data_IF_799518009494
#
_entry.id   IF_799518009494
#
_cell.length_a   1.000
_cell.length_b   1.000
_cell.length_c   1.000
_cell.angle_alpha   90.00
_cell.angle_beta   90.00
_cell.angle_gamma   90.00
#
_symmetry.space_group_name_H-M   'P 1'
#
loop_
_entity.id
_entity.type
_entity.pdbx_description
1 polymer ?
#
# COMPACT_ATOMS: atom_id res chain seq x y z
N UNK A 1 16.40 -6.33 -2.82
CA UNK A 1 17.96 -6.90 -2.15
C UNK A 1 17.58 -8.60 -1.59
N UNK A 2 16.32 -8.69 -1.60
CA UNK A 2 16.27 -10.16 -0.92
C UNK A 2 16.44 -10.79 -2.20
N UNK A 3 15.60 -10.39 -2.98
CA UNK A 3 16.03 -11.21 -4.47
C UNK A 3 16.91 -11.46 -5.35
N UNK A 4 17.64 -11.11 -5.34
CA UNK A 4 18.51 -10.92 -6.02
C UNK A 4 19.79 -11.55 -5.91
N UNK A 5 20.02 -11.78 -4.61
CA UNK A 5 20.53 -12.18 -3.39
C UNK A 5 20.41 -13.64 -3.27
N UNK A 6 19.01 -14.52 -3.30
CA UNK A 6 18.24 -15.26 -3.27
C UNK A 6 18.19 -16.36 -4.35
N UNK A 7 18.08 -15.80 -5.28
CA UNK A 7 17.84 -16.15 -6.80
C UNK A 7 18.08 -15.68 -8.18
N UNK A 8 18.79 -16.22 -9.41
CA UNK A 8 19.06 -15.50 -10.48
C UNK A 8 17.97 -15.01 -10.84
N UNK A 9 16.97 -14.82 -10.84
CA UNK A 9 15.65 -14.03 -11.45
C UNK A 9 16.30 -12.98 -12.36
N UNK A 10 15.72 -13.49 -13.72
CA UNK A 10 16.21 -12.79 -14.83
C UNK A 10 14.65 -11.79 -15.06
N UNK A 11 14.55 -10.73 -14.58
CA UNK A 11 13.16 -10.17 -14.94
C UNK A 11 12.68 -8.80 -13.49
N UNK A 12 12.03 -8.31 -14.09
CA UNK A 12 11.47 -7.09 -13.78
C UNK A 12 10.59 -7.43 -11.91
N UNK A 13 11.18 -6.40 -10.99
CA UNK A 13 11.05 -7.21 -9.44
C UNK A 13 9.39 -6.61 -9.50
N UNK A 14 8.82 -7.98 -9.64
CA UNK A 14 6.62 -7.48 -9.60
C UNK A 14 6.57 -7.37 -7.74
N UNK A 15 5.04 -6.91 -7.75
CA UNK A 15 4.55 -7.28 -6.88
C UNK A 15 4.01 -8.39 -6.34
N UNK A 16 3.57 -9.24 -6.69
CA UNK A 16 3.88 -11.11 -7.04
C UNK A 16 4.27 -11.92 -7.80
N UNK A 17 4.84 -12.93 -7.43
CA UNK A 17 5.34 -14.02 -8.82
C UNK A 17 4.66 -14.94 -9.05
N UNK A 18 4.67 -15.17 -10.40
CA UNK A 18 4.01 -16.34 -11.01
C UNK A 18 4.72 -17.70 -10.36
N UNK A 19 3.61 -18.41 -9.87
CA UNK A 19 4.52 -20.21 -9.32
C UNK A 19 4.71 -21.16 -10.32
N UNK A 20 6.16 -21.46 -10.56
CA UNK A 20 6.88 -22.02 -11.07
C UNK A 20 5.86 -23.41 -11.52
N UNK A 21 5.86 -23.28 -12.71
CA UNK A 21 5.14 -25.00 -13.39
C UNK A 21 3.51 -24.48 -13.39
N UNK A 22 2.84 -23.56 -12.75
CA UNK A 22 1.35 -23.09 -12.38
C UNK A 22 1.25 -21.50 -12.63
N UNK A 23 1.27 -21.44 -13.85
CA UNK A 23 1.61 -20.04 -14.27
C UNK A 23 -0.05 -19.30 -14.11
N UNK A 24 -1.12 -19.93 -14.25
CA UNK A 24 -2.61 -19.42 -13.19
C UNK A 24 -2.06 -18.97 -11.76
N UNK A 25 -1.22 -19.59 -11.29
CA UNK A 25 -1.00 -19.07 -9.91
C UNK A 25 -0.15 -18.26 -9.57
N UNK A 26 -0.54 -17.17 -8.52
CA UNK A 26 -0.13 -15.86 -8.08
C UNK A 26 0.83 -16.28 -6.99
N UNK A 27 1.92 -16.18 -6.21
CA UNK A 27 2.36 -15.66 -4.87
C UNK A 27 2.86 -14.64 -4.62
N UNK A 28 2.22 -13.62 -3.66
CA UNK A 28 3.05 -12.72 -2.76
C UNK A 28 2.77 -12.70 -1.46
N UNK A 29 3.85 -11.98 -0.72
CA UNK A 29 4.44 -11.83 0.91
C UNK A 29 4.56 -10.85 1.20
N UNK A 30 3.72 -10.36 2.28
CA UNK A 30 4.56 -9.20 2.76
C UNK A 30 4.33 -8.98 4.47
N UNK A 31 5.53 -7.79 4.84
CA UNK A 31 5.40 -7.75 6.23
C UNK A 31 5.06 -6.41 6.48
N UNK A 32 4.27 -6.44 7.36
CA UNK A 32 3.41 -5.29 8.43
C UNK A 32 4.03 -5.26 9.70
N UNK A 33 4.70 -3.89 9.81
CA UNK A 33 5.29 -3.20 10.58
C UNK A 33 4.89 -2.12 11.37
N UNK A 34 3.40 -1.47 11.01
CA UNK A 34 3.09 -0.16 10.77
C UNK A 34 3.10 0.11 12.84
N UNK A 35 3.02 1.85 12.82
CA UNK A 35 3.19 2.71 14.34
C UNK A 35 2.25 3.39 13.79
N UNK A 36 1.57 3.69 14.45
CA UNK A 36 0.38 3.16 15.71
C UNK A 36 -0.63 1.48 14.71
N UNK A 37 -0.45 0.53 15.95
CA UNK A 37 -1.58 -0.70 15.37
C UNK A 37 -2.54 -0.15 15.23
N UNK A 38 -3.17 0.91 15.69
CA UNK A 38 -4.51 1.38 15.05
C UNK A 38 -4.35 2.68 14.65
N UNK A 39 -4.98 2.76 13.47
CA UNK A 39 -4.72 4.41 13.17
C UNK A 39 -6.39 4.78 12.72
N UNK A 40 -6.79 6.35 11.91
CA UNK A 40 -7.86 6.63 11.31
C UNK A 40 -8.20 6.02 10.09
N UNK A 41 -9.14 5.22 9.81
CA UNK A 41 -9.70 3.90 8.29
C UNK A 41 -8.85 3.05 8.86
N UNK A 42 -8.01 2.07 9.69
CA UNK A 42 -7.65 0.80 9.50
C UNK A 42 -6.66 0.85 10.99
N UNK A 43 -5.77 -0.48 10.72
CA UNK A 43 -5.63 -0.61 11.51
C UNK A 43 -4.26 -1.83 11.24
N UNK A 44 -3.47 -2.65 11.83
CA UNK A 44 -2.72 -3.53 11.23
C UNK A 44 -3.10 -4.92 10.55
N UNK A 45 -4.13 -5.42 11.33
CA UNK A 45 -4.64 -6.35 11.00
C UNK A 45 -5.79 -6.09 9.95
N UNK A 46 -6.49 -5.11 9.17
CA UNK A 46 -6.71 -5.41 8.22
C UNK A 46 -5.62 -4.92 7.06
N UNK A 47 -5.20 -4.20 7.23
CA UNK A 47 -3.82 -3.59 6.47
C UNK A 47 -3.09 -4.65 5.49
N UNK A 48 -2.85 -5.70 6.55
CA UNK A 48 -1.71 -6.88 6.38
C UNK A 48 -2.66 -7.76 4.79
N UNK A 49 -4.33 -8.08 5.69
CA UNK A 49 -5.40 -8.08 4.41
C UNK A 49 -5.39 -7.22 2.77
N UNK A 50 -5.61 -6.41 2.89
CA UNK A 50 -5.51 -5.52 2.13
C UNK A 50 -4.08 -5.39 1.09
N UNK A 51 -3.27 -5.64 1.92
CA UNK A 51 -1.80 -5.19 1.04
C UNK A 51 -2.06 -6.42 0.49
N UNK A 52 -1.69 -7.53 1.29
CA UNK A 52 -1.40 -9.01 0.29
C UNK A 52 -2.69 -8.75 -1.03
N UNK A 53 -3.85 -8.83 -0.75
CA UNK A 53 -4.67 -9.26 -1.48
C UNK A 53 -4.10 -8.33 -2.53
N UNK A 54 -4.13 -7.01 -2.33
CA UNK A 54 -3.64 -6.21 -3.50
C UNK A 54 -2.24 -6.29 -3.99
N UNK A 55 -1.60 -6.96 -3.70
CA UNK A 55 -0.31 -7.60 -4.48
C UNK A 55 -1.25 -8.79 -5.40
N UNK A 56 -1.93 -9.85 -5.01
CA UNK A 56 -2.38 -10.31 -6.46
C UNK A 56 -2.80 -9.90 -7.13
N UNK A 57 -3.83 -9.04 -6.69
CA UNK A 57 -4.52 -7.99 -8.13
C UNK A 57 -4.02 -7.12 -8.65
N UNK A 58 -2.48 -6.95 -8.52
CA UNK A 58 -1.78 -6.10 -9.14
C UNK A 58 -0.89 -6.89 -10.03
N UNK A 59 -1.00 -8.30 -10.45
CA UNK A 59 -0.88 -9.06 -10.84
C UNK A 59 -2.30 -9.81 -11.81
N UNK A 60 -3.40 -9.07 -11.48
CA UNK A 60 -4.84 -9.43 -12.16
C UNK A 60 -4.98 -11.17 -11.71
N UNK A 61 -4.46 -11.10 -9.98
CA UNK A 61 -5.38 -12.53 -10.12
C UNK A 61 -6.48 -12.19 -8.70
N UNK A 62 -7.21 -13.44 -8.59
CA UNK A 62 -8.66 -13.40 -7.81
C UNK A 62 -7.42 -14.31 -6.46
N UNK A 63 -7.58 -13.24 -5.32
CA UNK A 63 -6.99 -13.99 -4.10
C UNK A 63 -7.99 -15.48 -3.75
N UNK A 64 -7.24 -16.84 -3.44
CA UNK A 64 -7.82 -17.97 -3.23
C UNK A 64 -7.56 -17.90 -1.62
N UNK A 65 -6.46 -17.65 -1.27
CA UNK A 65 -6.14 -18.09 0.21
C UNK A 65 -4.77 -17.49 0.81
N UNK A 66 -5.37 -16.90 2.05
CA UNK A 66 -4.04 -16.40 2.60
C UNK A 66 -3.52 -17.41 3.83
N UNK A 67 -2.08 -17.28 4.00
CA UNK A 67 -1.28 -17.53 5.42
C UNK A 67 -1.48 -16.41 6.18
N UNK A 68 -1.34 -16.81 7.94
CA UNK A 68 -0.76 -15.88 8.44
C UNK A 68 0.18 -15.76 9.40
N UNK A 69 1.45 -14.92 9.22
CA UNK A 69 1.79 -15.16 10.77
C UNK A 69 2.57 -13.92 11.72
N UNK A 70 2.63 -14.42 12.99
CA UNK A 70 2.47 -13.27 14.03
C UNK A 70 4.03 -13.17 14.55
N UNK A 71 4.45 -12.21 14.74
CA UNK A 71 5.34 -12.35 15.85
C UNK A 71 4.96 -11.00 17.36
N UNK A 72 4.68 -11.41 18.50
CA UNK A 72 3.87 -11.07 19.21
C UNK A 72 5.33 -10.39 20.71
N UNK A 73 5.08 -8.92 20.27
CA UNK A 73 6.01 -8.71 22.03
C UNK A 73 5.37 -9.57 23.38
N UNK A 74 6.20 -9.71 24.15
CA UNK A 74 5.94 -10.33 25.20
C UNK A 74 5.05 -9.20 26.28
N UNK A 75 3.86 -9.86 26.67
CA UNK A 75 3.32 -8.09 27.31
C UNK A 75 2.17 -7.42 26.40
N UNK A 76 2.40 -7.74 25.50
CA UNK A 76 1.34 -7.00 24.86
C UNK A 76 -0.18 -7.56 25.49
N UNK A 77 -1.19 -6.58 25.52
CA UNK A 77 -2.71 -7.15 26.39
C UNK A 77 -3.00 -7.89 25.36
N UNK A 78 -3.86 -8.96 25.81
CA UNK A 78 -4.16 -9.93 25.28
C UNK A 78 -5.59 -9.40 24.22
N UNK A 79 -6.61 -8.27 25.23
CA UNK A 79 -7.85 -7.73 24.32
C UNK A 79 -7.10 -6.93 22.93
N UNK A 80 -5.75 -6.13 22.88
CA UNK A 80 -5.09 -5.65 21.67
C UNK A 80 -4.92 -6.52 20.81
N UNK A 81 -4.37 -7.66 20.86
CA UNK A 81 -4.04 -8.37 19.94
C UNK A 81 -5.34 -8.95 19.08
N UNK A 82 -6.29 -9.24 20.26
CA UNK A 82 -7.71 -9.79 19.58
C UNK A 82 -8.64 -9.02 19.15
N UNK A 83 -8.18 -7.64 18.87
CA UNK A 83 -8.88 -6.75 17.89
C UNK A 83 -8.01 -6.50 17.07
N UNK A 84 -6.98 -6.73 17.01
CA UNK A 84 -5.97 -6.77 15.72
C UNK A 84 -6.31 -8.53 15.02
N UNK A 85 -6.27 -9.36 15.70
CA UNK A 85 -7.05 -10.65 15.09
C UNK A 85 -8.60 -10.58 14.25
N UNK A 86 -9.40 -9.98 15.18
CA UNK A 86 -10.52 -9.58 15.34
C UNK A 86 -11.16 -8.64 13.76
N UNK A 87 -10.53 -7.84 13.65
CA UNK A 87 -10.04 -6.69 12.43
C UNK A 87 -9.33 -7.43 10.53
N UNK A 88 -8.16 -8.31 11.27
CA UNK A 88 -7.48 -9.19 10.29
C UNK A 88 -8.81 -9.96 9.53
N UNK A 89 -9.55 -11.01 10.82
CA UNK A 89 -10.29 -11.72 9.99
C UNK A 89 -12.07 -11.05 9.61
N UNK A 90 -12.12 -9.76 9.89
CA UNK A 90 -13.09 -9.34 9.00
C UNK A 90 -13.02 -8.74 7.62
N UNK A 91 -11.39 -8.24 7.40
CA UNK A 91 -11.12 -7.93 6.36
C UNK A 91 -10.78 -8.57 5.34
N UNK A 92 -10.52 -10.29 6.03
CA UNK A 92 -10.68 -11.41 4.83
C UNK A 92 -11.87 -12.09 4.60
N UNK A 93 -12.83 -12.22 5.34
CA UNK A 93 -14.11 -11.85 4.83
C UNK A 93 -14.57 -11.44 3.95
N UNK A 94 -14.60 -9.69 4.36
CA UNK A 94 -14.98 -9.07 3.38
C UNK A 94 -14.31 -8.72 1.91
N UNK A 95 -13.47 -9.53 2.19
CA UNK A 95 -12.52 -9.65 0.74
C UNK A 95 -12.74 -10.93 -0.38
N UNK A 96 -13.61 -12.20 0.97
CA UNK A 96 -13.97 -13.43 0.31
C UNK A 96 -13.13 -14.18 0.27
N UNK A 97 -11.96 -13.51 0.91
CA UNK A 97 -10.42 -14.33 0.85
C UNK A 97 -10.42 -15.46 2.36
N UNK A 98 -10.24 -17.19 2.25
CA UNK A 98 -10.06 -17.71 3.99
C UNK A 98 -8.59 -17.55 4.12
N UNK A 99 -8.44 -17.28 5.03
CA UNK A 99 -7.03 -17.65 6.01
C UNK A 99 -7.04 -19.21 6.17
N UNK A 100 -6.40 -19.94 5.75
CA UNK A 100 -6.28 -21.22 5.55
C UNK A 100 -4.41 -21.79 6.64
N UNK A 101 -4.01 -21.03 7.06
CA UNK A 101 -3.16 -21.44 7.75
C UNK A 101 -2.25 -20.48 8.70
N UNK A 102 -1.46 -20.57 10.02
CA UNK A 102 -0.53 -19.88 10.21
C UNK A 102 0.57 -20.19 11.19
N UNK A 103 1.59 -19.05 11.87
CA UNK A 103 2.26 -19.28 12.72
C UNK A 103 2.19 -17.95 13.85
N UNK A 104 2.62 -18.55 15.29
CA UNK A 104 2.88 -17.75 15.86
C UNK A 104 3.70 -17.58 17.03
N UNK A 105 4.67 -16.35 16.90
CA UNK A 105 5.61 -16.39 17.62
C UNK A 105 5.85 -15.50 18.55
N UNK A 106 6.19 -15.70 20.36
CA UNK A 106 5.86 -14.74 21.20
C UNK A 106 7.83 -14.39 21.39
N UNK A 107 8.40 -13.21 21.31
CA UNK A 107 9.43 -12.89 21.55
C UNK A 107 9.97 -11.77 22.76
N UNK A 108 11.13 -11.74 23.41
CA UNK A 108 11.32 -11.41 24.45
C UNK A 108 10.42 -9.59 24.53
N UNK A 109 10.47 -8.89 25.80
CA UNK A 109 9.94 -7.55 25.68
C UNK A 109 10.82 -6.93 25.05
N UNK A 110 10.92 -5.68 24.30
CA UNK A 110 11.37 -4.93 23.65
C UNK A 110 11.87 -5.69 22.47
N UNK A 111 12.05 -6.82 21.88
CA UNK A 111 12.60 -7.83 20.63
C UNK A 111 11.61 -6.82 19.45
N UNK A 112 10.60 -6.72 19.64
CA UNK A 112 9.65 -6.59 18.75
C UNK A 112 8.70 -4.99 19.01
N UNK A 113 8.43 -4.04 18.40
CA UNK A 113 7.15 -3.57 18.37
C UNK A 113 5.39 -3.63 18.77
N UNK A 114 5.28 -4.22 19.60
CA UNK A 114 4.29 -4.96 19.82
C UNK A 114 3.91 -6.21 19.27
N UNK A 115 3.30 -6.25 17.67
CA UNK A 115 3.16 -7.04 16.84
C UNK A 115 3.36 -7.15 15.70
N UNK A 116 4.30 -7.82 14.96
CA UNK A 116 4.38 -7.98 13.22
C UNK A 116 3.57 -8.60 12.66
N UNK A 117 2.92 -8.71 11.65
CA UNK A 117 2.16 -9.53 10.69
C UNK A 117 2.87 -9.63 9.38
N UNK A 118 2.81 -11.27 9.21
CA UNK A 118 3.25 -11.25 7.72
C UNK A 118 2.15 -11.96 7.26
N UNK A 119 1.78 -11.80 6.01
CA UNK A 119 0.88 -12.30 4.95
C UNK A 119 1.35 -12.90 4.32
N UNK A 120 0.86 -14.22 4.05
CA UNK A 120 0.92 -14.37 1.95
C UNK A 120 -0.04 -15.05 1.49
N UNK A 121 -0.34 -14.94 0.05
CA UNK A 121 -1.43 -15.01 -0.27
C UNK A 121 -1.08 -15.34 -1.28
N UNK A 122 -2.11 -16.40 -1.99
CA UNK A 122 -2.22 -17.26 -3.08
C UNK A 122 -3.45 -16.96 -4.02
N UNK A 123 -2.96 -16.33 -5.19
CA UNK A 123 -4.31 -16.12 -6.35
C UNK A 123 -4.01 -16.73 -7.32
N UNK A 124 -5.24 -16.91 -7.99
CA UNK A 124 -5.40 -17.41 -9.25
C UNK A 124 -5.50 -15.82 -10.96
N UNK A 125 -4.58 -16.21 -11.48
CA UNK A 125 -4.58 -15.32 -12.46
C UNK A 125 -5.77 -15.48 -13.51
N UNK A 126 -6.19 -14.03 -13.76
CA UNK A 126 -7.51 -14.10 -14.70
C UNK A 126 -6.52 -14.17 -16.23
N UNK A 127 -7.41 -15.46 -16.79
CA UNK A 127 -7.02 -15.33 -18.39
C UNK A 127 -6.43 -14.21 -19.41
N UNK A 128 -7.74 -12.89 -18.81
CA UNK A 128 -7.44 -12.15 -20.06
C UNK A 128 -6.46 -11.04 -19.39
N UNK A 129 -5.81 -11.00 -18.20
CA UNK A 129 -5.47 -10.02 -16.96
C UNK A 129 -3.96 -10.37 -17.29
N UNK A 130 -3.01 -9.99 -18.10
CA UNK A 130 -1.45 -10.52 -17.91
C UNK A 130 -0.65 -8.97 -18.07
N UNK A 131 -1.18 -8.50 -16.38
CA UNK A 131 -0.23 -7.07 -16.08
C UNK A 131 1.20 -7.13 -15.39
N UNK A 132 1.79 -6.05 -15.58
CA UNK A 132 3.22 -6.25 -15.14
C UNK A 132 3.78 -4.95 -15.57
N UNK A 133 4.83 -4.62 -14.71
CA UNK A 133 5.05 -3.09 -14.59
C UNK A 133 6.18 -3.03 -16.02
N UNK A 134 6.56 -4.02 -16.52
CA UNK A 134 7.45 -4.20 -18.22
C UNK A 134 6.50 -3.99 -19.12
N UNK A 135 5.35 -4.15 -19.05
CA UNK A 135 4.60 -3.92 -20.15
C UNK A 135 4.50 -2.51 -20.60
N UNK A 136 4.40 -1.34 -19.80
CA UNK A 136 3.97 -0.33 -19.87
C UNK A 136 4.81 0.20 -20.85
N UNK A 137 4.35 1.49 -21.52
CA UNK A 137 4.70 2.16 -23.06
C UNK A 137 4.82 3.71 -23.23
N UNK A 138 5.54 4.52 -23.40
CA UNK A 138 5.19 5.51 -23.95
C UNK A 138 3.71 6.08 -24.69
N UNK A 139 2.81 6.69 -24.62
CA UNK A 139 1.90 6.87 -24.74
C UNK A 139 0.36 6.42 -24.17
N UNK A 140 0.89 5.44 -22.81
CA UNK A 140 0.31 5.28 -21.95
C UNK A 140 -0.46 6.51 -21.31
N UNK A 141 -2.16 6.01 -21.27
CA UNK A 141 -2.49 6.97 -19.98
C UNK A 141 -2.03 6.39 -18.67
N UNK A 142 -2.03 7.06 -17.72
CA UNK A 142 -1.94 6.89 -16.38
C UNK A 142 -3.42 6.75 -15.64
N UNK A 143 -3.80 5.85 -14.79
CA UNK A 143 -5.17 6.27 -14.08
C UNK A 143 -5.09 5.90 -12.72
N UNK A 144 -5.52 6.91 -11.81
CA UNK A 144 -5.71 6.67 -10.42
C UNK A 144 -6.82 6.04 -9.65
N UNK A 145 -7.15 5.21 -8.94
CA UNK A 145 -8.10 4.56 -8.52
C UNK A 145 -8.47 5.48 -7.16
N UNK A 146 -8.19 6.38 -6.89
CA UNK A 146 -7.90 7.37 -5.80
C UNK A 146 -7.00 8.43 -5.38
N UNK A 147 -6.95 9.32 -4.50
CA UNK A 147 -6.38 10.04 -4.13
C UNK A 147 -5.18 9.36 -3.62
N UNK A 148 -3.65 9.94 -3.78
CA UNK A 148 -2.36 9.35 -3.32
C UNK A 148 -2.17 9.90 -2.09
N UNK A 149 -1.23 8.86 -1.28
CA UNK A 149 -0.87 9.11 0.04
C UNK A 149 -1.64 8.61 1.46
N UNK A 150 -2.81 8.94 1.31
CA UNK A 150 -3.80 9.13 2.29
C UNK A 150 -3.28 8.36 3.39
N UNK A 151 -2.80 6.56 3.11
CA UNK A 151 -2.29 6.11 4.45
C UNK A 151 -1.02 6.77 5.10
N UNK A 152 -0.21 7.15 4.14
CA UNK A 152 0.70 7.36 4.52
C UNK A 152 1.49 8.66 5.46
N UNK A 153 0.17 9.61 4.91
CA UNK A 153 -0.19 10.79 5.65
C UNK A 153 -1.10 10.08 7.28
N UNK A 154 -1.83 9.48 7.02
CA UNK A 154 -2.74 9.45 8.16
C UNK A 154 -1.73 8.28 9.38
N UNK A 155 -0.68 7.55 8.65
CA UNK A 155 -0.07 6.92 9.79
C UNK A 155 1.06 8.16 10.38
N UNK A 156 1.81 8.88 9.54
CA UNK A 156 2.35 10.21 10.14
C UNK A 156 2.30 10.73 11.25
N UNK A 157 0.75 11.20 10.85
CA UNK A 157 0.04 12.36 10.94
C UNK A 157 -0.43 12.05 13.55
N UNK A 158 -0.81 10.68 13.02
CA UNK A 158 -0.90 10.04 13.71
C UNK A 158 -0.01 9.66 14.96
N UNK A 159 1.17 9.45 14.37
CA UNK A 159 2.59 9.19 14.86
C UNK A 159 3.31 10.57 15.44
N UNK A 160 3.41 11.74 14.84
CA UNK A 160 4.12 12.69 15.15
C UNK A 160 2.99 13.71 15.85
N UNK A 161 1.46 13.70 16.28
CA UNK A 161 0.64 14.15 17.21
C UNK A 161 0.56 14.98 16.43
N UNK A 162 0.42 15.11 15.31
CA UNK A 162 0.65 16.35 14.50
C UNK A 162 -0.72 17.19 14.63
N UNK A 163 -1.77 17.01 15.33
CA UNK A 163 -2.85 17.58 15.16
C UNK A 163 -3.66 18.25 14.20
N UNK A 164 -3.20 17.62 12.97
CA UNK A 164 -4.07 17.93 12.01
C UNK A 164 -5.20 17.49 12.25
N UNK A 165 -6.01 18.24 12.53
CA UNK A 165 -7.39 18.20 12.94
C UNK A 165 -8.62 18.00 11.87
N UNK A 166 -8.44 17.42 10.88
CA UNK A 166 -9.07 17.31 9.52
C UNK A 166 -9.18 15.71 9.05
N UNK A 167 -10.38 14.97 9.27
CA UNK A 167 -10.82 14.33 8.67
C UNK A 167 -9.92 13.17 8.06
N UNK A 168 -8.28 13.01 8.12
CA UNK A 168 -7.66 12.34 7.25
C UNK A 168 -7.52 10.88 7.67
N UNK A 169 -8.14 10.02 6.77
CA UNK A 169 -7.81 8.45 7.31
C UNK A 169 -7.42 7.59 6.29
N UNK A 170 -6.54 6.51 6.36
CA UNK A 170 -6.08 5.45 5.61
C UNK A 170 -6.82 5.15 4.47
N UNK A 171 -6.55 5.04 3.27
CA UNK A 171 -7.60 4.60 2.44
C UNK A 171 -7.31 2.82 1.62
N UNK A 172 -6.47 2.10 3.09
CA UNK A 172 -6.59 0.48 3.16
C UNK A 172 -7.56 -0.12 2.73
N UNK A 173 -7.81 -0.58 1.62
CA UNK A 173 -9.05 -1.26 0.78
C UNK A 173 -9.06 -2.47 0.17
N UNK A 174 -9.36 -3.91 -0.02
CA UNK A 174 -8.97 -4.39 -1.17
C UNK A 174 -9.49 -4.12 -2.67
N UNK A 175 -8.55 -4.02 -3.23
CA UNK A 175 -8.66 -3.87 -4.70
C UNK A 175 -8.77 -4.75 -5.70
N UNK A 176 -8.67 -6.13 -5.29
CA UNK A 176 -9.29 -7.10 -6.33
C UNK A 176 -10.16 -7.36 -7.09
N UNK A 177 -11.10 -6.81 -6.71
CA UNK A 177 -12.46 -6.29 -7.02
C UNK A 177 -12.59 -5.43 -8.83
N UNK A 178 -11.85 -4.41 -8.28
CA UNK A 178 -11.93 -3.54 -9.33
C UNK A 178 -10.98 -3.52 -9.86
N UNK A 179 -9.57 -4.67 -9.99
CA UNK A 179 -8.41 -4.61 -10.99
C UNK A 179 -9.44 -5.90 -11.89
N UNK A 180 -10.41 -6.83 -10.83
CA UNK A 180 -10.75 -7.71 -11.62
C UNK A 180 -11.98 -7.13 -12.87
N UNK A 181 -12.64 -6.50 -12.62
CA UNK A 181 -14.12 -5.13 -13.30
C UNK A 181 -13.50 -4.93 -14.67
N UNK A 182 -11.51 -4.46 -14.48
CA UNK A 182 -10.87 -4.05 -16.04
C UNK A 182 -10.83 -5.45 -16.99
N UNK A 183 -11.25 -6.53 -16.88
CA UNK A 183 -10.72 -7.66 -17.40
C UNK A 183 -11.88 -8.10 -19.07
N UNK A 184 -12.97 -7.27 -18.62
CA UNK A 184 -13.73 -6.93 -20.18
C UNK A 184 -12.78 -6.20 -20.98
N UNK A 185 -12.10 -5.24 -20.42
CA UNK A 185 -11.45 -3.88 -21.04
C UNK A 185 -9.90 -4.40 -21.43
N UNK A 186 -9.76 -5.11 -21.09
CA UNK A 186 -8.16 -5.44 -20.56
C UNK A 186 -7.20 -5.55 -21.72
N UNK A 187 -7.64 -6.65 -22.92
CA UNK A 187 -7.61 -6.96 -24.32
C UNK A 187 -7.41 -6.15 -25.42
N UNK A 188 -7.88 -4.63 -24.73
CA UNK A 188 -7.34 -3.36 -25.50
C UNK A 188 -6.31 -2.77 -24.63
N UNK A 189 -6.22 -2.25 -23.47
CA UNK A 189 -6.08 -1.12 -22.86
C UNK A 189 -5.12 -1.33 -21.89
N UNK A 190 -4.87 -2.01 -20.96
CA UNK A 190 -4.67 -2.26 -19.22
C UNK A 190 -3.62 -3.03 -19.51
N UNK A 191 -2.01 -2.59 -19.50
CA UNK A 191 -0.84 -2.69 -19.41
C UNK A 191 -0.21 -3.38 -18.10
N UNK A 192 -0.48 -2.57 -16.96
CA UNK A 192 0.02 -2.49 -15.77
C UNK A 192 -1.08 -1.70 -14.54
N UNK A 193 -0.23 -2.79 -13.48
CA UNK A 193 -1.29 -2.16 -12.61
C UNK A 193 0.04 -2.24 -11.23
N UNK A 194 -0.04 -0.96 -10.22
CA UNK A 194 0.82 -1.11 -9.53
C UNK A 194 -0.16 -0.23 -7.94
N UNK A 195 0.69 -0.61 -7.14
CA UNK A 195 -0.30 -0.42 -5.46
C UNK A 195 -0.32 1.34 -5.32
N UNK A 196 -1.22 1.71 -5.19
CA UNK A 196 -1.71 2.94 -5.21
C UNK A 196 -0.52 3.40 -3.56
N UNK A 197 0.26 4.46 -3.82
CA UNK A 197 1.27 4.29 -3.14
C UNK A 197 1.36 4.76 -1.77
N UNK A 198 1.24 3.01 -0.78
CA UNK A 198 1.61 3.49 0.72
C UNK A 198 2.69 2.51 1.16
N UNK A 199 3.70 3.40 1.60
CA UNK A 199 5.27 3.33 1.88
C UNK A 199 6.13 1.99 0.88
N UNK A 200 6.80 2.54 0.02
CA UNK A 200 8.10 2.10 -0.58
C UNK A 200 8.54 3.20 -1.29
N UNK A 201 9.75 4.25 -1.12
CA UNK A 201 10.35 5.08 -2.20
C UNK A 201 10.81 4.89 -3.38
N UNK A 202 10.93 3.15 -3.08
CA UNK A 202 12.12 2.57 -4.28
C UNK A 202 11.42 1.50 -5.72
N UNK A 203 11.03 1.75 -6.43
CA UNK A 203 9.99 0.45 -6.97
C UNK A 203 9.78 1.08 -8.65
N UNK A 204 9.38 2.81 -9.07
CA UNK A 204 9.03 2.89 -10.18
C UNK A 204 10.57 3.83 -10.75
N UNK A 205 11.58 3.88 -10.28
CA UNK A 205 13.22 4.77 -10.91
C UNK A 205 13.02 3.87 -11.76
N UNK A 206 13.63 2.66 -11.67
CA UNK A 206 14.32 1.68 -12.35
C UNK A 206 13.87 0.98 -13.79
N UNK A 207 12.65 1.59 -14.29
CA UNK A 207 12.42 1.30 -15.77
C UNK A 207 12.90 3.05 -16.58
N UNK A 208 13.11 2.77 -17.43
CA UNK A 208 13.86 3.74 -18.46
C UNK A 208 12.14 5.03 -18.84
N UNK A 209 12.53 5.74 -17.99
CA UNK A 209 11.66 7.08 -18.72
C UNK A 209 10.21 7.13 -18.51
N UNK A 210 10.20 6.86 -17.01
CA UNK A 210 8.58 7.95 -16.95
C UNK A 210 8.20 9.13 -15.76
N UNK A 211 8.75 10.52 -16.59
CA UNK A 211 8.53 11.92 -15.31
C UNK A 211 7.36 11.44 -15.78
N UNK A 212 6.02 11.31 -14.43
CA UNK A 212 4.98 12.11 -14.68
C UNK A 212 5.34 13.44 -13.74
N UNK A 213 4.83 14.23 -14.81
CA UNK A 213 4.54 15.39 -14.55
C UNK A 213 3.69 15.99 -13.65
N UNK A 214 3.78 16.71 -12.10
CA UNK A 214 2.75 17.16 -11.24
C UNK A 214 1.59 18.13 -11.93
N UNK A 215 0.47 17.05 -11.44
CA UNK A 215 -0.98 17.37 -12.41
C UNK A 215 -1.40 18.82 -11.93
N UNK A 216 -1.41 19.86 -13.19
CA UNK A 216 -2.12 20.93 -12.52
C UNK A 216 -3.69 20.71 -12.19
N UNK A 217 -3.54 20.05 -10.94
CA UNK A 217 -5.36 20.75 -10.02
C UNK A 217 -5.04 22.15 -9.68
N UNK A 218 -6.16 23.16 -10.65
CA UNK A 218 -7.27 23.79 -10.29
C UNK A 218 -6.67 24.94 -8.74
N UNK A 219 -6.03 26.11 -9.18
CA UNK A 219 -5.97 27.08 -7.73
C UNK A 219 -7.30 27.80 -7.79
N UNK A 220 -8.43 26.83 -6.94
CA UNK A 220 -9.29 27.48 -6.52
C UNK A 220 -8.68 28.96 -5.65
N UNK A 221 -9.10 29.89 -5.25
CA UNK A 221 -8.66 31.01 -4.50
C UNK A 221 -9.19 30.58 -3.00
N UNK A 222 -8.19 30.23 -1.97
CA UNK A 222 -8.60 30.27 -0.96
C UNK A 222 -8.76 31.89 -0.65
N UNK A 223 -9.46 32.37 0.47
CA UNK A 223 -9.66 34.33 0.78
C UNK A 223 -9.47 33.92 2.31
N UNK A 224 -7.59 34.33 2.32
CA UNK A 224 -7.15 34.93 3.15
C UNK A 224 -7.15 36.07 3.44
N UNK A 225 -7.77 36.90 4.42
CA UNK A 225 -7.77 38.02 4.94
C UNK A 225 -6.75 38.45 5.03
N UNK A 226 -6.58 39.98 3.84
CA UNK A 226 -5.48 40.84 4.01
C UNK A 226 -5.12 41.38 5.22
N UNK A 227 -3.76 41.07 5.55
CA UNK A 227 -3.43 42.16 6.72
C UNK A 227 -2.46 43.03 5.59
N UNK A 228 -2.64 44.37 5.24
CA UNK A 228 -1.71 45.41 4.63
C UNK A 228 -0.21 45.34 5.82
N UNK A 229 0.62 45.72 4.51
CA UNK A 229 2.29 46.01 5.69
C UNK A 229 2.26 47.53 6.07
N UNK A 230 2.95 47.89 6.96
CA UNK A 230 3.37 49.00 7.17
C UNK A 230 5.23 49.44 6.83
N UNK A 231 5.63 50.17 6.50
CA UNK A 231 6.58 50.77 4.94
C UNK A 231 7.35 50.81 5.74
N UNK A 232 8.40 50.85 4.68
CA UNK A 232 9.81 50.73 4.85
C UNK A 232 9.98 52.69 4.89
N UNK A 233 10.92 52.97 5.76
CA UNK A 233 11.42 54.35 5.77
C UNK A 233 12.56 54.41 5.79
N UNK A 234 13.35 54.73 4.53
CA UNK A 234 14.35 55.18 4.24
C UNK A 234 14.68 56.49 5.01
N UNK A 235 15.21 57.04 6.01
CA UNK A 235 16.08 58.91 5.99
C UNK A 235 17.28 58.73 5.68
N UNK A 236 18.29 58.96 5.29
CA UNK A 236 19.44 59.52 5.00
C UNK A 236 19.91 60.27 6.28
N UNK A 237 21.07 60.29 6.93
CA UNK A 237 22.35 61.38 6.58
C UNK A 237 23.28 61.53 7.06
N UNK A 238 24.71 61.36 7.04
CA UNK A 238 25.94 62.28 6.39
C UNK A 238 26.98 61.89 7.67
N UNK A 239 28.05 61.95 7.44
CA UNK A 239 28.92 63.57 6.57
C UNK A 239 29.36 63.50 5.14
#
# INVERSE_FOLDING_TARGET
MVLPSLAGQEGPLEDAALLPGHPDLVVSTDSFVVHPLFFPGGDIGSLAVHGTVNDLAMRGAWPLALSVALIVEEGLPLPELRSVLQSLGKAAREAEVPVITGDTKVVERGAVDKVFVNTTGIGRRHPALRLSAALARPGDAVLLSGPIGLHGITVLSTREGLGFNTGIASDSRPLHRLVHALAPSAHTSTRCATRPVAASPRRSTRSPAMRVPPSRSTRAPCPCPRRSPPPATCSASIP
#
